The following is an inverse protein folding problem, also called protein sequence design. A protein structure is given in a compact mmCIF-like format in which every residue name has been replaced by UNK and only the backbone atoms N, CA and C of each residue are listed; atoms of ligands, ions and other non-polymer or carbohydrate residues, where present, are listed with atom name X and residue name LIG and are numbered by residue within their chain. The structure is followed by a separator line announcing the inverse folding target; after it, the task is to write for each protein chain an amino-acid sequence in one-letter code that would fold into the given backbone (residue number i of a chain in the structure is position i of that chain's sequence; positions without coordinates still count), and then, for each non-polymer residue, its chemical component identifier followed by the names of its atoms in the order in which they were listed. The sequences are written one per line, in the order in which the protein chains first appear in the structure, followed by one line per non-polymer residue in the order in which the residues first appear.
data_IF_443720085946
#
_entry.id   IF_443720085946
#
_cell.length_a   1.000
_cell.length_b   1.000
_cell.length_c   1.000
_cell.angle_alpha   90.00
_cell.angle_beta   90.00
_cell.angle_gamma   90.00
#
_symmetry.space_group_name_H-M   'P 1'
#
loop_
_entity.id
_entity.type
_entity.pdbx_description
1 polymer ?
#
# COMPACT_ATOMS: atom_id res chain seq x y z
N UNK A 1 -23.00 33.35 19.26
CA UNK A 1 -22.74 32.36 18.39
C UNK A 1 -21.00 32.39 17.66
N UNK A 2 -20.12 31.34 18.39
CA UNK A 2 -18.86 31.42 17.65
C UNK A 2 -18.97 30.28 16.51
N UNK A 3 -17.95 30.94 15.37
CA UNK A 3 -18.13 30.60 14.24
C UNK A 3 -16.99 29.24 14.54
N UNK A 4 -17.71 28.00 13.66
CA UNK A 4 -17.32 26.93 13.78
C UNK A 4 -16.10 26.52 12.67
N UNK A 5 -14.81 26.76 13.28
CA UNK A 5 -13.55 27.14 12.29
C UNK A 5 -13.32 25.59 11.86
N UNK A 6 -13.68 25.59 11.01
CA UNK A 6 -13.42 23.84 10.44
C UNK A 6 -11.76 23.99 10.66
N UNK A 7 -11.34 22.96 11.12
CA UNK A 7 -10.23 22.47 11.25
C UNK A 7 -9.19 21.08 10.30
N UNK A 8 -9.17 20.76 8.91
CA UNK A 8 -9.29 19.53 8.66
C UNK A 8 -8.22 19.01 9.50
N UNK A 9 -8.60 17.69 9.40
CA UNK A 9 -7.57 16.84 10.26
C UNK A 9 -6.20 16.55 9.98
N UNK A 10 -4.94 17.07 10.33
CA UNK A 10 -3.67 17.05 10.22
C UNK A 10 -3.49 15.21 10.19
N UNK A 11 -3.32 14.78 8.39
CA UNK A 11 -3.18 13.43 8.33
C UNK A 11 -2.03 13.07 8.43
N UNK A 12 -1.54 11.63 8.80
CA UNK A 12 -0.04 11.47 8.89
C UNK A 12 0.30 11.63 7.78
N UNK A 13 1.61 12.17 7.78
CA UNK A 13 2.24 12.26 6.02
C UNK A 13 2.35 10.93 5.42
N UNK A 14 1.38 11.56 4.51
CA UNK A 14 1.34 10.11 3.14
C UNK A 14 3.17 9.69 3.02
N UNK A 15 3.05 8.45 2.58
CA UNK A 15 4.38 7.38 2.07
C UNK A 15 5.10 8.62 1.51
N UNK A 16 6.19 8.77 1.22
CA UNK A 16 7.07 9.56 0.66
C UNK A 16 6.80 9.50 -0.57
N UNK A 17 6.99 7.81 -1.01
CA UNK A 17 6.24 7.33 -2.67
C UNK A 17 5.02 7.89 -3.32
N UNK A 18 3.85 8.61 -1.89
CA UNK A 18 2.57 8.47 -2.56
C UNK A 18 2.41 10.91 -2.71
N UNK A 19 3.63 11.26 -2.39
CA UNK A 19 3.74 12.54 -2.67
C UNK A 19 4.10 13.37 -3.81
N UNK A 20 4.37 12.57 -4.30
CA UNK A 20 4.95 12.65 -5.97
C UNK A 20 4.36 12.99 -7.57
N UNK A 21 2.96 13.03 -6.88
CA UNK A 21 1.51 13.06 -8.01
C UNK A 21 1.68 14.62 -8.28
N UNK A 22 2.52 15.15 -9.24
CA UNK A 22 2.02 16.38 -10.00
C UNK A 22 0.80 15.93 -10.43
N UNK A 23 -0.24 16.36 -10.54
CA UNK A 23 -1.19 16.20 -11.68
C UNK A 23 -0.34 16.92 -12.86
N UNK A 24 -0.78 16.28 -14.02
CA UNK A 24 -0.03 16.76 -15.30
C UNK A 24 -0.47 15.85 -16.23
N UNK A 25 -0.85 16.67 -17.56
CA UNK A 25 -1.52 16.17 -18.66
C UNK A 25 -0.66 15.64 -19.70
N UNK A 26 -1.41 14.70 -20.49
CA UNK A 26 -1.27 14.11 -21.59
C UNK A 26 0.19 14.19 -22.34
N UNK A 27 0.42 13.19 -23.23
CA UNK A 27 1.67 12.60 -23.90
C UNK A 27 3.03 12.27 -23.97
N UNK A 28 2.84 10.77 -23.74
CA UNK A 28 4.16 10.28 -22.79
C UNK A 28 3.99 9.05 -22.31
N UNK A 29 3.39 7.71 -23.34
CA UNK A 29 3.20 6.21 -22.80
C UNK A 29 4.36 5.53 -22.09
N UNK A 30 5.43 5.78 -22.75
CA UNK A 30 6.33 5.02 -22.21
C UNK A 30 7.45 4.97 -21.15
N UNK A 31 7.81 6.22 -20.85
CA UNK A 31 8.70 6.81 -19.83
C UNK A 31 8.09 6.94 -18.28
N UNK A 32 6.32 6.88 -18.63
CA UNK A 32 5.59 7.49 -17.35
C UNK A 32 5.57 5.74 -16.55
N UNK A 33 5.28 4.87 -17.79
CA UNK A 33 4.69 3.68 -16.81
C UNK A 33 5.82 3.06 -16.43
N UNK A 34 7.74 3.06 -17.02
CA UNK A 34 8.50 2.42 -16.15
C UNK A 34 8.87 3.09 -14.86
N UNK A 35 8.70 4.20 -14.74
CA UNK A 35 8.56 5.01 -13.50
C UNK A 35 8.14 4.58 -12.60
N UNK A 36 6.35 4.53 -12.61
CA UNK A 36 5.47 3.59 -12.07
C UNK A 36 5.54 2.76 -11.76
N UNK A 37 6.37 1.06 -12.49
CA UNK A 37 6.42 0.19 -11.99
C UNK A 37 7.50 -0.02 -10.98
N UNK A 38 8.69 1.33 -11.16
CA UNK A 38 9.60 1.08 -10.36
C UNK A 38 9.03 1.61 -9.08
N UNK A 39 8.38 2.31 -9.24
CA UNK A 39 7.38 2.89 -7.71
C UNK A 39 6.50 2.18 -6.96
N UNK A 40 6.21 1.21 -7.75
CA UNK A 40 5.27 0.12 -7.23
C UNK A 40 6.26 -0.73 -6.59
N UNK A 41 7.13 -1.59 -7.18
CA UNK A 41 8.20 -2.14 -6.85
C UNK A 41 8.75 -1.90 -5.16
N UNK A 42 8.85 -0.17 -5.54
CA UNK A 42 9.39 0.26 -3.71
C UNK A 42 8.04 0.35 -2.75
N UNK A 43 7.32 0.41 -3.37
CA UNK A 43 5.93 0.25 -2.36
C UNK A 43 5.91 -1.05 -1.72
N UNK A 44 5.85 -2.07 -3.01
CA UNK A 44 6.11 -3.31 -2.69
C UNK A 44 7.14 -4.14 -1.25
N UNK A 45 8.36 -3.26 -1.12
CA UNK A 45 9.55 -3.31 -0.80
C UNK A 45 9.54 -2.69 0.62
N UNK A 46 8.37 -1.64 0.36
CA UNK A 46 7.96 -0.84 1.67
C UNK A 46 7.28 -1.84 3.08
N UNK A 47 5.69 -2.48 2.07
CA UNK A 47 4.87 -3.18 2.61
C UNK A 47 5.38 -4.64 3.23
N UNK A 48 6.24 -5.44 2.80
CA UNK A 48 7.00 -6.44 2.90
C UNK A 48 7.59 -6.15 3.99
N UNK A 49 8.58 -5.36 4.08
CA UNK A 49 9.32 -4.60 5.68
C UNK A 49 8.30 -4.23 6.64
N UNK A 50 7.14 -3.73 6.29
CA UNK A 50 6.30 -2.92 7.53
C UNK A 50 5.34 -4.74 7.94
N UNK A 51 4.44 -5.30 6.89
CA UNK A 51 4.09 -6.59 7.46
C UNK A 51 4.39 -7.14 8.41
N UNK A 52 6.19 -7.58 8.02
CA UNK A 52 7.03 -8.53 8.93
C UNK A 52 6.84 -7.84 10.23
N UNK A 53 6.83 -6.65 10.88
CA UNK A 53 6.91 -5.50 12.16
C UNK A 53 5.77 -6.22 12.48
N UNK A 54 4.74 -5.68 11.77
CA UNK A 54 3.15 -5.60 11.84
C UNK A 54 2.60 -7.17 12.65
N UNK A 55 3.31 -8.39 12.16
CA UNK A 55 3.17 -9.45 12.38
C UNK A 55 3.77 -9.71 13.91
N UNK A 56 4.65 -9.64 13.50
CA UNK A 56 5.21 -9.94 15.54
C UNK A 56 4.71 -8.74 16.48
N UNK A 57 4.01 -7.33 16.05
CA UNK A 57 3.09 -7.40 17.15
C UNK A 57 1.98 -7.41 17.39
N UNK A 58 1.14 -8.73 16.27
CA UNK A 58 0.09 -9.14 16.24
C UNK A 58 -0.44 -9.70 17.80
N UNK A 59 -1.44 -9.94 18.60
CA UNK A 59 -1.72 -10.05 19.80
C UNK A 59 -2.08 -11.25 19.67
N UNK A 60 -2.60 -12.11 18.69
CA UNK A 60 -3.11 -13.24 18.55
C UNK A 60 -2.44 -14.30 17.60
N UNK A 61 -2.49 -15.11 17.44
CA UNK A 61 -1.72 -16.24 16.01
C UNK A 61 -2.81 -16.32 14.89
N UNK A 62 -3.85 -15.80 15.19
CA UNK A 62 -4.98 -15.89 13.70
C UNK A 62 -4.28 -14.24 13.31
N UNK A 63 -4.60 -13.38 13.59
CA UNK A 63 -4.34 -12.01 13.26
C UNK A 63 -2.67 -12.09 12.39
N UNK A 64 -1.75 -12.78 13.40
CA UNK A 64 -0.53 -12.44 13.06
C UNK A 64 -0.71 -13.45 11.63
N UNK A 65 -0.98 -14.67 11.82
CA UNK A 65 -1.15 -15.22 10.21
C UNK A 65 -1.68 -14.73 9.17
N UNK A 66 -2.82 -13.80 9.33
CA UNK A 66 -3.78 -13.43 8.21
C UNK A 66 -2.08 -12.39 8.01
N UNK A 67 -1.88 -11.64 8.68
CA UNK A 67 -0.49 -10.47 8.71
C UNK A 67 0.09 -11.17 7.17
N UNK A 68 0.65 -12.61 7.92
CA UNK A 68 1.75 -13.02 6.97
C UNK A 68 1.63 -13.29 5.57
N UNK A 69 0.04 -13.81 5.48
CA UNK A 69 -0.50 -14.23 4.24
C UNK A 69 -0.44 -13.27 3.56
N UNK A 70 -1.11 -11.71 3.50
CA UNK A 70 -0.76 -10.27 3.26
C UNK A 70 0.47 -10.44 2.35
N UNK A 71 1.64 -10.24 3.48
CA UNK A 71 2.90 -9.96 3.29
C UNK A 71 3.20 -10.73 1.91
N UNK A 72 3.05 -12.28 2.10
CA UNK A 72 3.51 -12.86 1.17
C UNK A 72 2.44 -12.79 -0.29
N UNK A 73 1.88 -12.06 -0.31
CA UNK A 73 1.39 -11.72 -1.75
C UNK A 73 1.86 -10.55 -2.05
N UNK A 74 2.57 -9.56 -1.38
CA UNK A 74 3.34 -8.37 -1.55
C UNK A 74 4.50 -8.96 -2.30
N UNK A 75 4.82 -9.87 -1.72
CA UNK A 75 6.33 -10.73 -1.93
C UNK A 75 6.06 -10.86 -3.18
N UNK A 76 4.78 -11.63 -4.05
CA UNK A 76 4.46 -12.27 -4.93
C UNK A 76 4.33 -11.27 -6.06
N UNK A 77 3.43 -9.98 -5.64
CA UNK A 77 3.39 -8.58 -6.28
C UNK A 77 4.67 -7.99 -6.30
N UNK A 78 6.05 -7.92 -5.79
CA UNK A 78 7.30 -7.40 -5.78
C UNK A 78 7.95 -8.15 -6.96
N UNK A 79 8.32 -10.09 -7.04
CA UNK A 79 8.51 -10.37 -8.12
C UNK A 79 7.61 -10.52 -9.38
N UNK A 80 6.51 -10.11 -9.19
CA UNK A 80 5.74 -9.83 -10.37
C UNK A 80 6.62 -8.71 -11.63
N UNK A 81 6.08 -7.30 -10.45
CA UNK A 81 6.68 -6.25 -10.75
C UNK A 81 8.34 -5.83 -11.49
N UNK A 82 8.84 -7.06 -10.71
CA UNK A 82 10.57 -7.03 -11.39
C UNK A 82 10.49 -7.45 -12.37
N UNK A 83 9.86 -8.53 -12.56
CA UNK A 83 9.83 -9.37 -14.21
C UNK A 83 9.42 -8.17 -15.02
N UNK A 84 8.44 -7.95 -14.26
CA UNK A 84 7.68 -6.41 -15.71
C UNK A 84 8.58 -5.67 -16.00
N UNK A 85 9.51 -5.21 -14.86
CA UNK A 85 10.67 -3.72 -14.93
C UNK A 85 11.62 -4.24 -15.66
N UNK A 86 12.11 -5.60 -15.24
CA UNK A 86 13.62 -6.10 -16.12
C UNK A 86 13.23 -6.41 -17.60
N UNK A 87 12.11 -6.86 -17.75
CA UNK A 87 11.64 -6.95 -19.29
C UNK A 87 11.33 -6.17 -20.23
N UNK A 88 11.03 -5.15 -19.76
CA UNK A 88 11.27 -3.54 -20.03
C UNK A 88 11.92 -2.81 -20.53
N UNK A 89 12.74 -2.80 -19.38
CA UNK A 89 14.16 -2.06 -19.32
C UNK A 89 15.67 -2.79 -19.72
N UNK A 90 15.58 -3.99 -19.26
CA UNK A 90 16.84 -4.78 -19.44
C UNK A 90 17.38 -5.03 -17.93
N UNK A 91 16.85 -3.78 -17.17
CA UNK A 91 17.71 -3.63 -15.95
C UNK A 91 17.01 -3.48 -14.29
N UNK A 92 17.88 -4.41 -13.75
CA UNK A 92 17.32 -4.63 -12.92
C UNK A 92 16.90 -3.28 -11.47
N UNK A 93 15.37 -3.32 -10.66
CA UNK A 93 15.10 -2.04 -10.11
C UNK A 93 16.14 -1.56 -9.11
N UNK A 94 16.51 -0.59 -9.00
CA UNK A 94 17.78 0.50 -7.51
C UNK A 94 16.66 -0.28 -6.37
N UNK A 95 18.02 -0.66 -5.77
CA UNK A 95 17.49 -1.22 -4.39
C UNK A 95 17.41 -0.02 -3.45
N UNK A 96 16.32 0.46 -2.63
CA UNK A 96 15.48 0.93 -1.63
C UNK A 96 15.57 0.71 -0.46
N UNK A 97 15.93 1.01 1.18
CA UNK A 97 15.97 1.01 2.06
C UNK A 97 14.41 0.97 2.29
N UNK A 98 13.79 0.38 3.10
CA UNK A 98 12.24 0.20 3.57
C UNK A 98 12.06 1.48 4.47
N UNK A 99 11.17 1.97 4.10
CA UNK A 99 10.45 3.07 5.45
C UNK A 99 10.11 2.52 6.10
N UNK A 100 10.44 3.44 7.90
CA UNK A 100 9.45 2.69 8.90
C UNK A 100 8.23 2.54 9.19
N UNK A 101 7.90 1.50 9.61
CA UNK A 101 6.70 1.27 9.97
C UNK A 101 6.58 1.54 11.14
N UNK A 102 4.99 1.89 11.59
CA UNK A 102 4.64 2.19 13.34
C UNK A 102 5.25 1.60 14.49
N UNK A 103 5.37 1.40 15.85
CA UNK A 103 5.83 0.38 16.57
C UNK A 103 4.49 0.43 17.40
N UNK A 104 3.65 0.89 17.44
CA UNK A 104 2.21 0.27 17.97
C UNK A 104 1.48 -0.11 16.74
N UNK A 105 1.04 -1.41 16.92
CA UNK A 105 0.11 -2.03 16.60
C UNK A 105 -1.14 -1.53 15.95
N UNK A 106 -1.80 -0.75 16.46
CA UNK A 106 -2.94 0.34 16.44
C UNK A 106 -2.78 0.85 15.62
N UNK A 107 -1.79 1.91 15.48
CA UNK A 107 -1.12 2.92 14.48
C UNK A 107 -0.59 2.15 13.26
N UNK A 108 -0.26 0.96 13.38
CA UNK A 108 0.51 0.13 12.28
C UNK A 108 -0.53 -0.71 11.36
N UNK A 109 -1.40 -0.76 11.68
CA UNK A 109 -2.92 -1.13 11.38
C UNK A 109 -3.68 -0.14 10.51
N UNK A 110 -4.04 0.99 11.20
CA UNK A 110 -4.22 2.21 10.41
C UNK A 110 -3.49 2.76 9.50
N UNK A 111 -2.22 2.57 9.31
CA UNK A 111 -0.91 2.86 8.22
C UNK A 111 -1.25 1.74 7.47
N UNK A 112 -0.95 0.32 7.30
CA UNK A 112 -1.40 -0.10 6.27
C UNK A 112 -2.74 -0.26 5.72
N UNK A 113 -3.82 -0.16 6.49
CA UNK A 113 -5.05 -0.09 5.56
C UNK A 113 -5.25 1.26 4.72
N UNK A 114 -4.38 2.49 4.97
CA UNK A 114 -4.28 3.24 3.94
C UNK A 114 -3.50 3.38 2.86
N UNK A 115 -2.43 2.52 3.34
CA UNK A 115 -0.66 2.30 2.69
C UNK A 115 -1.75 1.64 1.23
N UNK A 116 -2.82 0.60 1.44
CA UNK A 116 -3.11 -0.47 0.65
C UNK A 116 -4.13 -0.01 0.16
N UNK A 117 -5.09 1.78 0.72
CA UNK A 117 -6.07 2.11 0.01
C UNK A 117 -5.74 2.82 -1.08
N UNK A 118 -4.33 3.51 -0.84
CA UNK A 118 -3.75 4.07 -1.78
C UNK A 118 -2.97 3.75 -2.79
N UNK A 119 -2.85 2.65 -2.81
CA UNK A 119 -2.16 1.27 -3.62
C UNK A 119 -3.01 0.75 -4.79
N UNK A 120 -4.55 0.73 -3.90
CA UNK A 120 -5.11 -0.07 -5.22
C UNK A 120 -5.57 1.12 -6.01
N UNK A 121 -5.67 2.55 -6.03
CA UNK A 121 -6.10 3.46 -6.73
C UNK A 121 -4.83 3.74 -7.91
N UNK A 122 -3.38 3.55 -6.87
CA UNK A 122 -1.87 3.46 -8.13
C UNK A 122 -2.16 2.55 -9.16
N UNK A 123 -2.37 1.28 -8.75
CA UNK A 123 -2.31 0.05 -9.73
C UNK A 123 -3.60 0.35 -10.90
N UNK A 124 -4.43 0.44 -9.99
CA UNK A 124 -5.82 0.52 -11.21
C UNK A 124 -5.36 2.01 -12.30
N UNK A 125 -4.63 2.89 -11.74
CA UNK A 125 -4.01 3.96 -12.78
C UNK A 125 -2.74 2.98 -13.67
N UNK A 126 -2.51 3.00 -13.61
CA UNK A 126 -1.02 1.80 -13.79
C UNK A 126 -1.56 0.86 -14.89
N UNK A 127 -2.69 0.08 -14.30
CA UNK A 127 -3.55 -0.97 -15.11
C UNK A 127 -4.50 0.00 -16.70
N UNK A 128 -4.74 1.05 -16.33
CA UNK A 128 -5.47 1.92 -17.04
C UNK A 128 -4.29 2.86 -18.27
N UNK A 129 -3.40 2.92 -17.80
CA UNK A 129 -2.58 4.03 -18.70
C UNK A 129 -1.98 2.86 -19.86
N UNK A 130 -1.46 1.34 -19.45
CA UNK A 130 -0.64 0.26 -20.34
C UNK A 130 -1.58 -0.26 -21.63
N UNK A 131 -0.99 -0.29 -22.34
CA UNK A 131 -1.67 -0.92 -24.35
C UNK A 131 -1.09 -2.67 -23.57
N UNK A 132 -0.05 -2.89 -22.97
CA UNK A 132 0.09 -4.64 -22.65
C UNK A 132 -1.10 -5.33 -21.92
N UNK A 133 -1.85 -6.13 -22.45
CA UNK A 133 -3.07 -6.55 -22.14
C UNK A 133 -2.33 -7.69 -20.49
N UNK A 134 -1.07 -7.80 -20.26
CA UNK A 134 -0.49 -8.57 -19.74
C UNK A 134 -0.03 -7.72 -18.55
N UNK A 135 0.23 -6.57 -18.80
CA UNK A 135 0.97 -5.78 -17.54
C UNK A 135 -0.73 -5.25 -17.31
N UNK A 136 -1.65 -4.89 -18.15
CA UNK A 136 -2.70 -3.91 -17.07
C UNK A 136 -3.48 -5.62 -16.52
N UNK A 137 -3.68 -7.06 -16.82
CA UNK A 137 -3.85 -8.10 -16.25
C UNK A 137 -3.72 -8.47 -14.37
N UNK A 138 -2.22 -7.86 -14.76
CA UNK A 138 -1.03 -7.99 -13.85
C UNK A 138 -1.74 -6.88 -13.07
N UNK A 139 -1.57 -5.86 -13.08
CA UNK A 139 -1.79 -4.60 -11.91
C UNK A 139 -3.20 -4.45 -11.70
N UNK A 140 -4.15 -4.95 -12.79
CA UNK A 140 -5.47 -5.26 -12.00
C UNK A 140 -5.81 -5.86 -11.07
N UNK A 141 -5.00 -7.36 -11.03
CA UNK A 141 -5.17 -8.53 -10.15
C UNK A 141 -4.21 -7.84 -8.66
N UNK A 142 -3.80 -7.29 -8.70
CA UNK A 142 -2.74 -6.49 -7.66
C UNK A 142 -3.46 -5.62 -6.91
N UNK A 143 -4.36 -5.01 -7.61
CA UNK A 143 -5.20 -4.20 -6.93
C UNK A 143 -6.40 -4.88 -6.12
N UNK A 144 -7.18 -5.49 -6.69
CA UNK A 144 -7.97 -6.52 -6.08
C UNK A 144 -7.60 -7.03 -4.71
N UNK A 145 -6.10 -7.93 -4.78
CA UNK A 145 -6.03 -7.88 -3.35
C UNK A 145 -5.63 -7.04 -2.74
N UNK A 146 -4.61 -6.02 -3.02
CA UNK A 146 -4.75 -4.55 -2.08
C UNK A 146 -5.98 -4.26 -1.21
N UNK A 147 -7.19 -4.41 -2.51
CA UNK A 147 -8.62 -4.11 -1.71
C UNK A 147 -9.04 -5.32 -0.65
N UNK A 148 -8.76 -6.06 -0.66
CA UNK A 148 -8.88 -6.97 0.09
C UNK A 148 -7.67 -6.61 1.45
N UNK A 149 -6.83 -6.34 1.06
CA UNK A 149 -5.61 -6.48 2.48
C UNK A 149 -6.35 -5.21 3.47
N UNK A 150 -6.90 -4.19 2.49
CA UNK A 150 -7.06 -2.86 3.45
C UNK A 150 -8.26 -3.49 4.19
N UNK A 151 -9.40 -4.19 3.89
CA UNK A 151 -10.39 -4.77 4.15
C UNK A 151 -9.91 -5.90 5.70
N UNK A 152 -8.75 -6.28 5.35
CA UNK A 152 -8.57 -7.05 6.72
C UNK A 152 -7.68 -6.07 8.20
N UNK A 153 -7.36 -5.11 7.27
CA UNK A 153 -6.89 -4.23 8.06
C UNK A 153 -7.63 -3.25 8.83
N UNK A 154 -8.71 -2.80 8.03
CA UNK A 154 -10.09 -2.52 8.61
C UNK A 154 -10.72 -3.11 9.77
N UNK A 155 -10.78 -4.32 9.45
CA UNK A 155 -11.35 -5.24 10.24
C UNK A 155 -10.50 -5.40 11.92
N UNK A 156 -9.01 -5.47 11.69
CA UNK A 156 -8.54 -5.62 12.94
C UNK A 156 -8.27 -4.37 13.55
N UNK A 157 -8.14 -3.54 12.94
CA UNK A 157 -7.99 -2.03 13.48
C UNK A 157 -9.42 -1.45 14.35
N UNK A 158 -10.79 -2.00 13.85
CA UNK A 158 -12.01 -2.10 14.18
C UNK A 158 -12.45 -2.83 15.49
N UNK A 159 -11.78 -4.14 15.07
CA UNK A 159 -11.65 -4.93 16.35
C UNK A 159 -11.37 -4.45 17.74
N UNK A 160 -10.72 -3.98 17.59
CA UNK A 160 -9.58 -2.86 19.05
C UNK A 160 -11.02 -1.83 19.73
N UNK A 161 -11.93 -1.42 18.58
CA UNK A 161 -12.84 -0.45 18.92
C UNK A 161 -13.86 -0.91 20.33
N UNK A 162 -13.87 -1.75 20.66
CA UNK A 162 -14.64 -2.00 21.61
C UNK A 162 -14.38 -1.08 23.13
N UNK A 163 -15.14 -0.60 23.63
CA UNK A 163 -15.24 0.54 24.22
C UNK A 163 -15.09 -0.31 25.94
N UNK A 164 -14.58 0.26 26.84
CA UNK A 164 -14.81 0.02 28.22
C UNK A 164 -15.77 1.21 28.56
N UNK A 165 -17.01 0.73 28.09
CA UNK A 165 -18.18 1.55 28.95
C UNK A 165 -17.96 0.84 30.57
N UNK A 166 -17.44 1.78 31.13
CA UNK A 166 -17.43 2.27 32.50
C UNK A 166 -18.68 2.65 32.80
N UNK A 167 -19.85 1.72 33.13
CA UNK A 167 -21.14 2.22 33.77
C UNK A 167 -20.72 2.83 35.24
N UNK A 168 -21.78 4.12 35.49
CA UNK A 168 -21.24 4.02 36.93
C UNK A 168 -21.94 3.36 37.86
#
# INVERSE_FOLDING_TARGET
MVPYVYHPPVWPPQPLWARTSQEGGASGEKPDLIQDIAKAISGQINAIACYEKLARLAPTEEERRQIMEIRQDEINHYREFTRIHVRLTGQQPRQVTPEPCPDDYKEALEFALKDEQETVDFYLDIADKTKDPAIQKVFTRAAHDEQNHAVWFLYFWTKRRRCRCNHP
#
